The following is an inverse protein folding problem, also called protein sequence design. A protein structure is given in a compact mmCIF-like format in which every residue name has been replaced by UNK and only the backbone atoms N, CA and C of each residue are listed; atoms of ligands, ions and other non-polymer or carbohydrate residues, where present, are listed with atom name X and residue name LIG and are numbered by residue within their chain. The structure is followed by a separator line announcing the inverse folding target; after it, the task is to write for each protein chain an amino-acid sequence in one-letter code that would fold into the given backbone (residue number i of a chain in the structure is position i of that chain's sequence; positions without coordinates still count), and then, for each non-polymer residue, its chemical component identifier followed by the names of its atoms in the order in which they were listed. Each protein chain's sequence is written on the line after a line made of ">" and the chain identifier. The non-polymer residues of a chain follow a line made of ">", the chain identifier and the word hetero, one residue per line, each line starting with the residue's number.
data_IF_163006902003
#
_entry.id   IF_163006902003
#
_cell.length_a   1.000
_cell.length_b   1.000
_cell.length_c   1.000
_cell.angle_alpha   90.00
_cell.angle_beta   90.00
_cell.angle_gamma   90.00
#
_symmetry.space_group_name_H-M   'P 1'
#
loop_
_entity.id
_entity.type
_entity.pdbx_description
1 polymer ?
#
# COMPACT_ATOMS: atom_id res chain seq x y z
N UNK A 1 -18.17 -3.04 -6.91
CA UNK A 1 -17.36 -3.02 -5.86
C UNK A 1 -17.66 -4.19 -5.17
N UNK A 2 -18.76 -4.41 -4.46
CA UNK A 2 -18.75 -5.91 -3.81
C UNK A 2 -17.88 -7.23 -4.85
N UNK A 3 -18.00 -7.48 -5.94
CA UNK A 3 -17.64 -8.20 -6.94
C UNK A 3 -16.00 -7.92 -6.78
N UNK A 4 -15.09 -6.84 -6.50
CA UNK A 4 -14.35 -6.52 -6.43
C UNK A 4 -13.58 -7.23 -5.42
N UNK A 5 -14.28 -7.33 -4.15
CA UNK A 5 -13.72 -8.01 -2.57
C UNK A 5 -13.40 -9.13 -2.72
N UNK A 6 -14.32 -9.96 -3.66
CA UNK A 6 -14.10 -11.27 -4.13
C UNK A 6 -12.94 -11.68 -4.88
N UNK A 7 -12.56 -10.91 -5.99
CA UNK A 7 -11.13 -10.91 -7.13
C UNK A 7 -10.09 -10.42 -6.09
N UNK A 8 -10.41 -9.76 -4.98
CA UNK A 8 -8.84 -9.78 -3.97
C UNK A 8 -8.51 -10.99 -3.32
N UNK A 9 -9.61 -11.62 -2.78
CA UNK A 9 -9.68 -12.77 -2.57
C UNK A 9 -9.03 -13.69 -3.36
N UNK A 10 -8.57 -14.01 -4.48
CA UNK A 10 -8.54 -14.72 -4.94
C UNK A 10 -7.17 -14.14 -5.87
N UNK A 11 -7.08 -13.08 -6.06
CA UNK A 11 -5.27 -12.37 -6.95
C UNK A 11 -4.32 -12.61 -5.67
N UNK A 12 -5.04 -12.15 -4.07
CA UNK A 12 -3.76 -12.37 -3.60
C UNK A 12 -3.18 -13.40 -3.25
N UNK A 13 -3.87 -15.04 -3.06
CA UNK A 13 -3.03 -16.13 -3.09
C UNK A 13 -2.02 -16.14 -4.78
N UNK A 14 -3.10 -16.32 -5.53
CA UNK A 14 -2.61 -16.00 -7.13
C UNK A 14 -1.24 -15.45 -7.89
N UNK A 15 -1.28 -13.76 -7.05
CA UNK A 15 0.01 -13.14 -6.89
C UNK A 15 1.00 -13.60 -5.80
N UNK A 16 0.93 -14.45 -4.76
CA UNK A 16 2.06 -14.55 -4.10
C UNK A 16 2.22 -16.37 -4.62
N UNK A 17 1.70 -17.07 -5.38
CA UNK A 17 2.15 -18.50 -5.75
C UNK A 17 3.26 -17.98 -7.08
N UNK A 18 2.70 -16.93 -7.92
CA UNK A 18 4.10 -16.41 -9.40
C UNK A 18 4.69 -15.45 -8.37
N UNK A 19 5.06 -15.07 -7.34
CA UNK A 19 5.99 -13.95 -7.07
C UNK A 19 6.22 -15.17 -6.17
N UNK A 20 6.54 -16.14 -5.63
CA UNK A 20 7.21 -17.45 -4.99
C UNK A 20 8.00 -18.05 -6.01
N UNK A 21 7.46 -17.89 -7.36
CA UNK A 21 7.98 -18.53 -8.58
C UNK A 21 9.11 -18.00 -9.27
N UNK A 22 9.28 -16.66 -8.71
CA UNK A 22 9.82 -15.40 -9.76
C UNK A 22 9.19 -15.04 -11.01
N UNK A 23 7.98 -15.31 -11.33
CA UNK A 23 6.97 -15.44 -12.35
C UNK A 23 7.19 -13.64 -12.34
N UNK A 24 7.40 -13.09 -12.02
CA UNK A 24 7.08 -11.41 -11.96
C UNK A 24 6.51 -10.68 -12.80
N UNK A 25 7.63 -10.96 -13.69
CA UNK A 25 7.11 -10.61 -15.64
C UNK A 25 5.99 -10.72 -15.93
N UNK A 26 5.55 -12.29 -16.16
CA UNK A 26 4.31 -11.97 -16.53
C UNK A 26 3.08 -11.52 -15.84
N UNK A 27 3.11 -11.57 -14.39
CA UNK A 27 2.02 -10.26 -13.88
C UNK A 27 2.41 -8.79 -14.31
N UNK A 28 3.29 -8.18 -14.30
CA UNK A 28 3.65 -7.12 -14.62
C UNK A 28 2.86 -7.05 -16.14
N UNK A 29 3.36 -7.45 -17.08
CA UNK A 29 2.41 -7.65 -18.43
C UNK A 29 0.84 -7.96 -18.31
N UNK A 30 0.29 -8.38 -17.50
CA UNK A 30 -1.36 -8.74 -17.41
C UNK A 30 -1.85 -7.74 -16.81
N UNK A 31 -0.69 -6.70 -15.68
CA UNK A 31 -1.23 -5.50 -15.11
C UNK A 31 -1.22 -4.51 -15.95
N UNK A 32 -0.25 -3.94 -16.84
CA UNK A 32 -0.54 -3.24 -17.95
C UNK A 32 -1.01 -3.13 -18.60
N UNK A 33 -1.41 -4.16 -19.34
CA UNK A 33 -2.40 -5.01 -20.18
C UNK A 33 -4.22 -4.17 -19.24
N UNK A 34 -3.98 -4.85 -18.14
CA UNK A 34 -5.35 -4.76 -17.83
C UNK A 34 -5.27 -3.53 -17.35
N UNK A 35 -4.24 -2.25 -16.96
CA UNK A 35 -4.37 -0.37 -16.86
C UNK A 35 -4.64 -0.20 -17.93
N UNK A 36 -4.20 -0.41 -19.27
CA UNK A 36 -4.54 -0.15 -20.97
C UNK A 36 -6.10 -0.05 -20.94
N UNK A 37 -6.36 -1.28 -20.95
CA UNK A 37 -7.96 -1.73 -20.90
C UNK A 37 -8.54 -0.93 -19.78
N UNK A 38 -8.48 -0.99 -18.54
CA UNK A 38 -9.30 -0.06 -17.64
C UNK A 38 -9.31 1.62 -17.48
N UNK A 39 -8.46 2.21 -18.41
CA UNK A 39 -8.45 3.28 -19.27
C UNK A 39 -8.81 3.35 -20.00
N UNK A 40 -9.24 2.82 -21.33
CA UNK A 40 -10.14 3.09 -22.16
C UNK A 40 -11.37 2.45 -21.61
N UNK A 41 -11.70 1.78 -21.40
CA UNK A 41 -12.99 0.91 -20.97
C UNK A 41 -13.59 2.32 -19.77
N UNK A 42 -13.02 2.92 -18.77
CA UNK A 42 -13.37 4.13 -18.14
C UNK A 42 -13.49 5.28 -18.94
N UNK A 43 -12.94 5.36 -19.73
CA UNK A 43 -13.36 6.45 -20.99
C UNK A 43 -14.70 6.74 -21.64
N UNK A 44 -14.71 5.33 -22.39
CA UNK A 44 -15.55 4.56 -22.65
C UNK A 44 -17.07 4.88 -22.11
N UNK A 45 -17.00 4.24 -21.35
CA UNK A 45 -18.76 3.86 -20.19
C UNK A 45 -19.06 5.14 -19.29
N UNK A 46 -17.77 5.81 -18.97
CA UNK A 46 -18.16 7.01 -18.36
C UNK A 46 -18.59 8.36 -18.86
N UNK A 47 -17.30 8.77 -19.99
CA UNK A 47 -17.50 9.54 -20.78
C UNK A 47 -18.57 9.40 -22.40
N UNK A 48 -18.14 8.84 -23.20
CA UNK A 48 -18.98 8.45 -24.10
C UNK A 48 -20.24 7.88 -24.08
N UNK A 49 -20.40 6.81 -23.26
CA UNK A 49 -21.73 5.91 -23.27
C UNK A 49 -22.21 6.59 -22.22
N UNK A 50 -21.90 7.70 -20.96
CA UNK A 50 -22.76 8.42 -20.39
C UNK A 50 -23.32 7.51 -19.04
N UNK A 51 -22.76 6.58 -18.75
CA UNK A 51 -22.75 5.83 -17.31
C UNK A 51 -22.62 6.58 -16.60
N UNK A 52 -21.31 7.36 -16.19
CA UNK A 52 -21.36 8.47 -15.15
C UNK A 52 -20.73 7.00 -14.02
N UNK A 53 -20.92 6.91 -12.62
CA UNK A 53 -20.34 6.38 -11.44
C UNK A 53 -20.65 4.94 -11.98
N UNK A 54 -21.38 4.52 -12.53
CA UNK A 54 -22.45 2.93 -12.64
C UNK A 54 -20.95 2.62 -13.34
N UNK A 55 -21.26 3.38 -14.75
CA UNK A 55 -19.87 2.69 -15.52
C UNK A 55 -18.23 2.86 -15.12
N UNK A 56 -18.14 3.78 -14.05
CA UNK A 56 -17.06 3.42 -13.38
C UNK A 56 -16.58 2.27 -12.30
N UNK A 57 -17.75 2.27 -11.65
CA UNK A 57 -17.87 0.44 -10.79
C UNK A 57 -18.04 -1.06 -11.96
N UNK A 58 -18.69 -0.68 -13.19
CA UNK A 58 -18.44 -1.43 -14.08
C UNK A 58 -17.42 -2.22 -14.76
N UNK A 59 -16.41 -1.09 -14.96
CA UNK A 59 -14.95 -1.11 -15.25
C UNK A 59 -14.17 -1.51 -14.43
N UNK A 60 -14.08 -0.88 -12.76
CA UNK A 60 -13.30 -1.29 -11.94
C UNK A 60 -13.39 -2.89 -11.72
N UNK A 61 -14.77 -3.54 -11.65
CA UNK A 61 -14.92 -4.74 -10.97
C UNK A 61 -14.68 -5.58 -12.27
N UNK A 62 -14.68 -5.27 -13.44
CA UNK A 62 -13.98 -6.22 -14.37
C UNK A 62 -12.79 -6.51 -14.55
N UNK A 63 -12.22 -5.39 -14.29
CA UNK A 63 -10.46 -4.91 -14.28
C UNK A 63 -9.79 -5.72 -13.68
N UNK A 64 -10.28 -5.99 -12.24
CA UNK A 64 -9.75 -6.65 -11.49
C UNK A 64 -10.20 -8.36 -11.74
N UNK A 65 -11.61 -8.79 -12.25
CA UNK A 65 -11.63 -10.03 -12.83
C UNK A 65 -10.51 -10.38 -13.62
N UNK A 66 -10.86 -9.79 -14.65
CA UNK A 66 -9.31 -9.81 -15.69
C UNK A 66 -8.12 -10.20 -15.44
N UNK A 67 -7.38 -9.50 -14.68
CA UNK A 67 -6.49 -9.80 -13.75
C UNK A 67 -6.44 -11.48 -13.58
N UNK A 68 -7.20 -11.71 -12.33
CA UNK A 68 -7.72 -12.75 -11.50
C UNK A 68 -7.83 -13.91 -12.76
N UNK A 69 -8.79 -13.93 -13.48
CA UNK A 69 -8.77 -14.76 -14.47
C UNK A 69 -7.52 -14.86 -15.68
N UNK A 70 -6.75 -13.60 -15.94
CA UNK A 70 -5.44 -14.03 -17.09
C UNK A 70 -4.24 -14.89 -16.69
N UNK A 71 -4.28 -14.36 -14.89
CA UNK A 71 -3.16 -15.43 -14.51
C UNK A 71 -3.44 -16.42 -14.10
N UNK A 72 -5.00 -17.24 -13.77
CA UNK A 72 -5.08 -18.28 -13.10
C UNK A 72 -4.98 -19.05 -14.83
N UNK A 73 -5.57 -18.58 -16.52
CA UNK A 73 -4.89 -18.74 -17.59
C UNK A 73 -3.46 -19.06 -17.34
N UNK A 74 -2.97 -18.41 -17.02
CA UNK A 74 -1.15 -18.34 -17.34
C UNK A 74 -0.40 -19.49 -16.45
N UNK A 75 -1.08 -19.97 -15.20
CA UNK A 75 -1.07 -20.54 -14.11
C UNK A 75 -1.08 -22.33 -14.72
N UNK A 76 -2.31 -22.52 -15.34
CA UNK A 76 -2.92 -23.41 -15.90
C UNK A 76 -2.52 -23.83 -17.21
N UNK A 77 -2.19 -22.97 -18.06
CA UNK A 77 -1.21 -22.95 -19.16
C UNK A 77 -0.09 -23.90 -18.78
N UNK A 78 0.61 -24.82 -18.09
CA UNK A 78 1.56 -25.42 -17.78
C UNK A 78 3.01 -24.48 -17.03
N UNK A 79 3.08 -22.75 -17.32
CA UNK A 79 4.22 -22.35 -17.26
C UNK A 79 4.70 -22.76 -16.40
N UNK A 80 4.13 -23.08 -14.76
CA UNK A 80 4.66 -23.02 -13.48
C UNK A 80 5.26 -24.59 -13.04
N UNK A 81 5.37 -25.82 -14.41
CA UNK A 81 5.80 -26.94 -14.28
C UNK A 81 5.58 -27.81 -12.75
N UNK A 82 6.22 -28.10 -12.48
CA UNK A 82 5.99 -28.85 -11.18
C UNK A 82 5.51 -28.20 -9.90
N UNK A 83 5.64 -26.83 -10.16
CA UNK A 83 4.47 -25.97 -8.73
C UNK A 83 3.13 -25.89 -8.60
N UNK A 84 3.06 -26.50 -9.89
CA UNK A 84 1.60 -26.33 -10.06
C UNK A 84 0.82 -28.12 -10.43
N UNK A 85 0.20 -28.23 -9.89
CA UNK A 85 -0.16 -30.30 -9.94
C UNK A 85 -1.48 -30.40 -10.01
N UNK A 86 -2.03 -29.01 -10.21
CA UNK A 86 -3.71 -29.39 -9.75
C UNK A 86 -4.32 -28.91 -8.82
N UNK A 87 -5.67 -29.36 -8.92
CA UNK A 87 -6.76 -29.17 -7.84
C UNK A 87 -6.18 -30.77 -6.61
N UNK A 88 -6.18 -30.56 -5.33
CA UNK A 88 -5.94 -31.90 -4.73
C UNK A 88 -6.60 -31.71 -3.01
N UNK A 89 -7.04 -32.02 -2.08
CA UNK A 89 -7.11 -32.45 -1.35
C UNK A 89 -6.68 -31.98 -0.19
N UNK A 90 -4.95 -32.80 -0.37
CA UNK A 90 -3.78 -32.12 0.40
C UNK A 90 -3.45 -30.59 0.34
N UNK A 91 -4.01 -29.47 -0.29
CA UNK A 91 -4.59 -28.09 -0.01
C UNK A 91 -4.92 -27.52 1.34
N UNK A 92 -6.26 -28.25 1.76
CA UNK A 92 -6.41 -28.43 3.39
C UNK A 92 -5.67 -28.90 3.81
N UNK A 93 -4.28 -29.48 3.66
CA UNK A 93 -3.66 -30.33 4.81
C UNK A 93 -3.04 -28.65 5.68
N UNK A 94 -2.86 -28.70 6.77
CA UNK A 94 -1.71 -27.89 7.33
C UNK A 94 -2.37 -26.36 7.64
N UNK A 95 -3.79 -25.98 7.59
CA UNK A 95 -4.54 -24.87 7.33
C UNK A 95 -4.26 -23.65 8.56
N UNK A 96 -4.26 -24.75 10.08
CA UNK A 96 -4.03 -24.06 10.76
C UNK A 96 -3.03 -22.99 10.98
N UNK A 97 -1.88 -23.74 10.53
CA UNK A 97 -0.15 -23.43 10.14
C UNK A 97 -0.15 -22.03 9.37
N UNK A 98 -1.16 -21.89 8.70
CA UNK A 98 -1.24 -20.99 7.44
C UNK A 98 -2.23 -20.03 7.82
N UNK A 99 -3.45 -20.19 8.96
CA UNK A 99 -4.58 -19.26 9.27
C UNK A 99 -3.34 -18.38 10.74
N UNK A 100 -2.78 -19.30 11.50
CA UNK A 100 -1.70 -18.26 12.33
C UNK A 100 -0.64 -17.17 11.73
N UNK A 101 -0.34 -17.90 11.12
CA UNK A 101 0.60 -16.76 10.31
C UNK A 101 0.46 -15.79 9.73
N UNK A 102 -0.74 -15.89 8.84
CA UNK A 102 -1.53 -14.83 7.50
C UNK A 102 -2.60 -13.64 8.73
N UNK A 103 -3.17 -14.43 10.18
CA UNK A 103 -3.87 -13.77 10.81
C UNK A 103 -2.19 -12.62 11.37
N UNK A 104 -1.28 -13.20 11.69
CA UNK A 104 0.09 -12.19 12.61
C UNK A 104 0.00 -11.33 11.64
N UNK A 105 0.30 -11.28 9.82
CA UNK A 105 0.29 -10.24 8.84
C UNK A 105 -0.82 -9.31 9.10
N UNK A 106 -1.77 -9.78 9.24
CA UNK A 106 -3.31 -9.31 8.65
C UNK A 106 -3.11 -8.63 10.06
N UNK A 107 -2.80 -8.48 11.18
CA UNK A 107 -2.52 -7.66 12.47
C UNK A 107 -1.74 -6.13 12.01
N UNK A 108 -0.63 -7.09 11.70
CA UNK A 108 0.48 -6.08 11.34
C UNK A 108 0.47 -5.16 10.47
N UNK A 109 -0.52 -5.48 9.01
CA UNK A 109 -0.94 -4.46 8.50
C UNK A 109 -2.02 -3.78 9.04
N UNK A 110 -3.31 -4.01 9.25
CA UNK A 110 -3.81 -3.23 9.76
C UNK A 110 -3.54 -2.38 11.10
N UNK A 111 -2.58 -2.71 12.03
CA UNK A 111 -1.98 -1.90 12.54
C UNK A 111 -1.75 -0.67 12.05
N UNK A 112 -0.85 -0.71 11.23
CA UNK A 112 -0.45 0.57 10.48
C UNK A 112 -1.42 1.51 9.73
N UNK A 113 -2.37 0.83 9.15
CA UNK A 113 -3.48 1.15 8.49
C UNK A 113 -4.21 2.15 9.34
N UNK A 114 -4.54 1.33 10.57
CA UNK A 114 -5.53 1.88 11.74
C UNK A 114 -4.74 3.29 12.41
N UNK A 115 -3.21 3.22 12.84
CA UNK A 115 -2.45 4.31 13.08
C UNK A 115 -2.60 5.74 12.11
N UNK A 116 -2.69 5.39 10.83
CA UNK A 116 -3.07 6.49 9.79
C UNK A 116 -4.18 7.09 9.89
N UNK A 117 -4.99 6.35 9.92
CA UNK A 117 -6.62 6.79 10.56
C UNK A 117 -6.73 7.35 11.48
N UNK A 118 -6.29 6.83 12.81
CA UNK A 118 -6.34 7.58 14.19
C UNK A 118 -5.78 8.86 14.17
N UNK A 119 -4.42 9.26 13.12
CA UNK A 119 -3.46 10.27 13.24
C UNK A 119 -4.65 11.31 12.12
N UNK A 120 -5.53 11.23 11.37
CA UNK A 120 -6.19 11.58 10.32
C UNK A 120 -7.62 12.12 11.63
N UNK A 121 -7.98 11.45 12.13
CA UNK A 121 -9.33 11.14 12.95
C UNK A 121 -8.65 13.04 14.03
N UNK A 122 -7.66 12.49 14.80
CA UNK A 122 -7.38 13.67 15.37
C UNK A 122 -6.95 15.23 15.12
N UNK A 123 -6.32 15.30 14.15
CA UNK A 123 -6.27 16.44 13.01
C UNK A 123 -7.47 16.86 12.67
N UNK A 124 -8.40 16.35 12.69
CA UNK A 124 -9.89 16.45 12.21
C UNK A 124 -10.44 17.34 13.83
N UNK A 125 -9.78 17.31 15.33
CA UNK A 125 -10.37 18.00 16.36
C UNK A 125 -8.98 18.77 16.64
N UNK A 126 -8.30 19.46 15.46
CA UNK A 126 -7.93 20.49 15.44
C UNK A 126 -8.72 22.00 15.76
N UNK A 127 -8.26 23.46 16.09
CA UNK A 127 -9.27 24.40 15.92
C UNK A 127 -9.16 25.38 14.24
N UNK A 128 -8.50 24.63 13.15
CA UNK A 128 -8.32 24.87 11.78
C UNK A 128 -8.51 22.97 10.73
N UNK A 129 -9.16 22.62 11.56
CA UNK A 129 -9.57 21.42 11.24
C UNK A 129 -9.81 20.91 9.51
N UNK A 130 -10.18 21.46 8.34
CA UNK A 130 -10.26 21.82 7.24
C UNK A 130 -9.01 21.71 6.93
N UNK A 131 -7.99 22.70 7.20
CA UNK A 131 -6.84 23.10 6.31
C UNK A 131 -6.06 22.13 7.39
N UNK A 132 -5.73 20.97 8.58
CA UNK A 132 -5.28 20.63 8.55
C UNK A 132 -5.52 19.06 8.19
N UNK A 133 -6.63 18.36 7.91
CA UNK A 133 -6.94 17.70 7.20
C UNK A 133 -6.77 17.47 5.98
N UNK A 134 -6.93 18.90 5.21
CA UNK A 134 -6.81 18.72 3.70
C UNK A 134 -4.93 18.53 3.50
N UNK A 135 -4.07 19.08 3.93
CA UNK A 135 -2.80 19.18 4.18
C UNK A 135 -2.56 17.92 4.21
N UNK A 136 -2.78 17.54 5.41
CA UNK A 136 -2.48 15.94 5.73
C UNK A 136 -2.98 14.86 4.59
N UNK A 137 -4.49 14.84 3.89
CA UNK A 137 -4.36 14.18 2.96
C UNK A 137 -3.63 14.33 1.65
N UNK A 138 -3.22 15.55 1.38
CA UNK A 138 -2.23 15.69 0.75
C UNK A 138 -1.36 15.04 0.66
N UNK A 139 -0.33 14.96 2.45
CA UNK A 139 0.79 14.38 2.34
C UNK A 139 0.16 12.96 2.48
N UNK A 140 -0.55 12.40 2.88
CA UNK A 140 -0.96 10.91 2.49
C UNK A 140 -1.11 10.13 1.08
N UNK A 141 -1.27 11.21 0.44
CA UNK A 141 -1.73 11.11 -1.13
C UNK A 141 -0.11 10.95 -1.89
N UNK A 142 0.73 11.86 -1.14
CA UNK A 142 2.14 11.85 -1.81
C UNK A 142 3.01 10.62 -0.96
N UNK A 143 2.70 10.38 0.26
CA UNK A 143 3.20 9.20 0.61
C UNK A 143 2.66 7.72 0.31
N UNK A 144 1.65 7.72 0.29
CA UNK A 144 0.81 6.75 -0.81
C UNK A 144 1.54 6.04 -2.26
N UNK A 145 1.67 6.93 -2.47
CA UNK A 145 2.86 6.52 -3.97
C UNK A 145 4.29 6.35 -3.60
N UNK A 146 4.75 6.53 -2.66
CA UNK A 146 6.04 6.42 -2.23
C UNK A 146 6.16 5.17 -1.63
N UNK A 147 5.18 5.00 -0.44
CA UNK A 147 4.59 3.16 -0.08
C UNK A 147 4.43 2.43 -0.88
N UNK A 148 3.94 2.52 -2.64
CA UNK A 148 4.06 1.46 -3.32
C UNK A 148 5.21 1.04 -3.82
N UNK A 149 5.90 1.85 -3.65
CA UNK A 149 7.44 0.94 -4.20
C UNK A 149 8.30 0.26 -2.85
N UNK A 150 7.75 1.15 -1.89
CA UNK A 150 8.69 0.17 -0.90
C UNK A 150 7.86 -1.25 -0.25
N UNK A 151 6.47 -0.89 -0.78
CA UNK A 151 5.51 -2.36 -0.71
C UNK A 151 6.16 -3.26 -2.04
N UNK A 152 6.84 -2.61 -3.03
CA UNK A 152 7.24 -3.46 -4.52
C UNK A 152 8.54 -4.50 -3.28
N UNK A 153 9.43 -3.39 -3.13
CA UNK A 153 10.49 -3.75 -2.53
C UNK A 153 10.29 -4.95 -1.38
N UNK A 154 9.39 -4.67 -0.01
CA UNK A 154 9.03 -5.76 0.94
C UNK A 154 8.81 -7.09 0.40
N UNK A 155 7.73 -6.78 -0.65
CA UNK A 155 7.45 -8.08 -1.33
C UNK A 155 8.17 -9.08 -2.43
N UNK A 156 9.02 -8.47 -2.73
CA UNK A 156 10.70 -8.73 -3.41
C UNK A 156 11.50 -9.72 -1.87
N UNK A 157 11.89 -9.07 -1.25
CA UNK A 157 12.94 -9.39 -0.38
C UNK A 157 12.12 -10.45 0.99
N UNK A 158 10.70 -10.54 0.82
CA UNK A 158 9.76 -11.32 1.54
C UNK A 158 9.98 -12.79 1.16
N UNK A 159 10.02 -12.78 -0.83
CA UNK A 159 10.08 -13.89 -1.40
C UNK A 159 11.39 -14.35 -1.53
N UNK A 160 12.58 -13.80 -1.97
CA UNK A 160 13.73 -14.21 -1.60
C UNK A 160 14.56 -14.66 -0.65
N UNK A 161 13.99 -13.83 0.89
CA UNK A 161 14.20 -14.19 1.62
C UNK A 161 13.77 -15.72 2.32
N UNK A 162 12.35 -15.87 2.18
CA UNK A 162 11.33 -17.34 2.09
C UNK A 162 12.23 -18.49 1.38
N UNK A 163 12.57 -18.28 -0.19
CA UNK A 163 13.20 -19.14 -0.86
C UNK A 163 14.76 -19.71 -0.71
N UNK A 164 15.45 -18.52 -0.21
CA UNK A 164 16.97 -19.16 0.41
C UNK A 164 16.45 -19.65 1.37
N UNK A 165 16.04 -19.18 2.52
CA UNK A 165 15.90 -19.81 3.87
C UNK A 165 15.10 -21.19 4.10
N UNK A 166 14.42 -21.39 2.72
CA UNK A 166 13.63 -22.90 2.57
C UNK A 166 14.74 -24.11 2.30
N UNK A 167 15.63 -23.15 1.27
CA UNK A 167 16.55 -23.88 0.09
C UNK A 167 18.12 -24.33 1.26
N UNK A 168 18.15 -23.78 2.53
CA UNK A 168 19.04 -23.57 3.80
C UNK A 168 20.41 -23.07 3.07
N UNK A 169 20.02 -22.33 2.76
CA UNK A 169 21.02 -20.76 2.24
C UNK A 169 20.81 -19.39 3.01
N UNK A 170 21.51 -19.75 4.20
CA UNK A 170 21.06 -18.43 5.45
C UNK A 170 22.15 -16.84 4.76
N UNK A 171 23.80 -17.49 4.43
CA UNK A 171 24.56 -16.40 3.64
C UNK A 171 23.71 -15.78 2.35
N UNK A 172 23.21 -16.54 1.71
CA UNK A 172 22.44 -15.79 0.30
C UNK A 172 21.25 -15.17 0.79
N UNK A 173 20.73 -15.87 2.19
CA UNK A 173 19.12 -14.76 2.79
C UNK A 173 19.95 -13.12 3.14
N UNK A 174 21.06 -13.27 4.14
CA UNK A 174 21.68 -12.20 4.50
C UNK A 174 22.05 -11.23 3.46
N UNK A 175 23.01 -11.86 2.57
CA UNK A 175 23.02 -11.30 1.13
C UNK A 175 22.14 -9.93 0.42
N UNK A 176 20.86 -10.67 0.45
CA UNK A 176 19.75 -10.22 0.10
C UNK A 176 19.09 -9.20 0.47
N UNK A 177 19.14 -9.31 1.64
CA UNK A 177 18.78 -8.04 3.19
C UNK A 177 20.09 -7.20 2.91
N UNK A 178 21.01 -7.04 2.91
CA UNK A 178 21.75 -5.95 3.06
C UNK A 178 21.37 -5.86 1.03
N UNK A 179 21.52 -6.25 -0.03
CA UNK A 179 21.25 -5.58 -1.18
C UNK A 179 20.25 -4.86 -1.19
N UNK A 180 18.96 -5.22 -0.56
CA UNK A 180 17.57 -4.37 -0.55
C UNK A 180 17.59 -3.16 -0.11
N UNK A 181 18.91 -3.57 1.76
CA UNK A 181 18.33 -2.49 2.09
C UNK A 181 19.76 -1.20 1.35
N UNK A 182 20.54 -1.52 1.14
CA UNK A 182 21.69 -0.55 -0.38
C UNK A 182 20.48 -0.15 -1.12
N UNK A 183 20.09 -0.71 -2.08
CA UNK A 183 19.01 -0.53 -3.13
C UNK A 183 17.99 0.46 -2.64
N UNK A 184 17.13 0.36 -1.42
CA UNK A 184 16.12 0.81 -1.00
C UNK A 184 17.09 2.71 -0.79
N UNK A 185 17.92 2.45 -0.16
CA UNK A 185 18.53 4.20 0.09
C UNK A 185 18.86 5.00 -1.34
N UNK A 186 19.30 3.82 -2.06
CA UNK A 186 19.45 4.42 -3.47
C UNK A 186 18.62 5.36 -4.13
N UNK A 187 17.27 4.31 -4.06
CA UNK A 187 16.19 4.38 -4.99
C UNK A 187 15.72 6.04 -4.74
N UNK A 188 15.27 5.84 -3.20
CA UNK A 188 14.99 7.41 -2.24
C UNK A 188 15.81 8.25 -2.47
N UNK A 189 17.60 8.20 -3.23
CA UNK A 189 18.14 9.74 -2.90
C UNK A 189 17.88 10.68 -4.19
N UNK A 190 16.92 10.30 -5.01
CA UNK A 190 16.47 11.22 -5.96
C UNK A 190 16.03 12.72 -5.50
N UNK A 191 16.53 13.95 -6.25
CA UNK A 191 16.44 15.34 -5.35
C UNK A 191 14.88 15.83 -4.73
N UNK A 192 13.89 15.21 -5.38
CA UNK A 192 12.47 15.17 -4.88
C UNK A 192 12.31 14.64 -3.14
N UNK A 193 13.05 13.82 -3.03
CA UNK A 193 13.11 13.19 -1.75
C UNK A 193 14.02 13.72 -0.39
N UNK A 194 15.41 14.14 -0.67
CA UNK A 194 15.93 14.27 0.05
C UNK A 194 15.14 15.70 0.75
N UNK A 195 14.07 15.95 0.27
CA UNK A 195 13.77 17.58 0.95
C UNK A 195 12.68 17.23 2.08
N UNK A 196 12.32 15.93 1.90
CA UNK A 196 11.27 15.01 2.92
C UNK A 196 12.16 14.09 3.63
N UNK A 197 12.94 14.22 4.46
CA UNK A 197 14.11 13.53 5.31
C UNK A 197 12.86 12.41 5.97
N UNK A 198 11.37 12.67 6.42
CA UNK A 198 10.70 11.97 6.62
C UNK A 198 10.66 10.64 5.83
N UNK A 199 10.42 10.71 4.45
CA UNK A 199 9.96 9.53 3.88
C UNK A 199 10.93 8.54 3.83
N UNK A 200 12.48 9.14 3.50
CA UNK A 200 13.21 8.73 3.24
C UNK A 200 13.70 7.47 4.85
N UNK A 201 13.14 8.10 6.31
CA UNK A 201 13.53 6.89 7.26
C UNK A 201 12.48 5.72 7.17
N UNK A 202 11.08 6.18 6.49
CA UNK A 202 9.93 5.33 6.92
C UNK A 202 10.24 4.12 5.30
N UNK A 203 10.63 4.31 4.83
CA UNK A 203 11.29 3.09 3.76
C UNK A 203 11.89 2.16 4.06
N UNK A 204 12.74 2.13 4.89
CA UNK A 204 13.41 0.77 5.87
C UNK A 204 12.18 0.21 6.37
N UNK A 205 11.43 0.30 6.87
CA UNK A 205 10.67 0.08 7.91
C UNK A 205 9.95 -1.65 6.97
N UNK A 206 9.19 -1.09 5.94
CA UNK A 206 8.33 -2.33 4.83
C UNK A 206 9.97 -2.90 3.88
N UNK A 207 10.87 -2.33 4.48
CA UNK A 207 11.67 -3.65 3.60
C UNK A 207 12.20 -4.49 4.55
N UNK A 208 12.64 -4.07 6.28
CA UNK A 208 12.99 -4.82 7.31
C UNK A 208 11.10 -5.98 7.74
N UNK A 209 10.24 -5.20 7.24
CA UNK A 209 8.90 -5.79 7.47
C UNK A 209 8.68 -7.02 6.72
N UNK A 210 9.35 -7.06 5.53
CA UNK A 210 9.10 -7.93 4.36
C UNK A 210 10.53 -9.09 4.68
N UNK A 211 11.70 -8.54 5.06
CA UNK A 211 12.59 -9.91 5.84
C UNK A 211 12.02 -10.54 7.12
N UNK A 212 11.26 -10.10 7.75
CA UNK A 212 10.50 -10.90 8.98
C UNK A 212 9.31 -11.30 8.14
N UNK A 213 8.69 -11.07 7.21
CA UNK A 213 7.79 -12.12 6.67
C UNK A 213 8.24 -13.56 6.12
N UNK A 214 8.98 -12.64 5.30
CA UNK A 214 10.09 -14.13 4.68
C UNK A 214 10.96 -14.80 5.97
N UNK A 215 11.10 -14.88 6.87
CA UNK A 215 11.48 -15.30 8.19
C UNK A 215 10.52 -16.00 8.93
N UNK A 216 9.63 -15.75 8.46
CA UNK A 216 8.59 -16.42 9.51
C UNK A 216 8.38 -15.37 10.90
N UNK A 217 8.98 -13.99 10.93
CA UNK A 217 9.12 -13.05 12.81
C UNK A 217 7.77 -12.29 12.42
N UNK A 218 7.14 -12.35 11.46
CA UNK A 218 5.81 -12.28 11.85
C UNK A 218 5.04 -11.39 12.93
N UNK A 219 5.07 -12.65 13.59
CA UNK A 219 4.25 -11.49 15.46
C UNK A 219 5.52 -10.76 16.25
N UNK A 220 6.39 -11.06 15.97
CA UNK A 220 7.29 -10.66 16.74
C UNK A 220 7.33 -8.82 16.07
N UNK A 221 7.21 -8.23 15.04
CA UNK A 221 7.36 -7.22 14.17
C UNK A 221 6.03 -6.48 14.59
N UNK A 222 4.85 -7.71 14.74
CA UNK A 222 3.41 -7.14 15.31
C UNK A 222 3.60 -6.76 16.21
N UNK A 223 4.12 -7.15 17.33
CA UNK A 223 3.98 -6.34 18.85
C UNK A 223 4.73 -5.52 18.79
N UNK A 224 5.68 -5.25 18.10
CA UNK A 224 6.50 -4.18 17.73
C UNK A 224 6.18 -2.97 17.50
N UNK A 225 5.20 -3.08 16.67
CA UNK A 225 4.29 -2.04 15.89
C UNK A 225 3.26 -1.35 16.97
N UNK A 226 3.23 -2.49 17.82
CA UNK A 226 1.94 -1.84 18.82
C UNK A 226 3.12 -1.05 19.79
N UNK A 227 3.91 -1.35 19.87
CA UNK A 227 5.08 -0.51 21.03
C UNK A 227 4.91 0.45 20.58
N UNK A 228 5.57 0.93 18.94
CA UNK A 228 6.08 1.80 18.48
C UNK A 228 5.10 2.91 18.03
N UNK A 229 3.89 2.46 17.63
CA UNK A 229 2.58 3.08 17.07
C UNK A 229 1.74 3.44 17.85
N UNK A 230 1.10 2.48 19.03
CA UNK A 230 -0.17 2.64 19.83
C UNK A 230 0.56 3.44 21.00
N UNK A 231 1.94 3.01 21.52
CA UNK A 231 2.21 3.32 22.95
C UNK A 231 2.97 4.54 23.29
N UNK A 232 4.25 4.93 21.81
CA UNK A 232 4.94 5.90 21.99
C UNK A 232 4.32 7.01 20.56
N UNK A 233 3.70 6.30 19.55
CA UNK A 233 3.39 7.58 18.15
C UNK A 233 2.51 8.36 18.67
N UNK A 234 1.35 7.38 18.68
CA UNK A 234 0.25 7.91 19.71
C UNK A 234 0.25 9.63 20.68
N UNK A 235 0.55 8.79 21.53
CA UNK A 235 0.76 9.90 22.65
C UNK A 235 1.60 11.20 22.42
N UNK A 236 3.00 10.74 21.31
CA UNK A 236 3.51 11.48 21.22
C UNK A 236 2.82 12.91 20.42
N UNK A 237 2.23 12.06 19.34
CA UNK A 237 1.42 13.06 18.43
C UNK A 237 0.83 13.63 18.79
N UNK A 238 -0.08 13.74 20.11
CA UNK A 238 -0.99 13.83 20.76
C UNK A 238 -0.49 15.23 21.62
N UNK A 239 0.56 14.48 22.39
CA UNK A 239 1.30 15.94 22.87
C UNK A 239 1.82 17.23 22.13
N UNK A 240 2.44 16.68 20.48
CA UNK A 240 2.89 17.63 19.69
C UNK A 240 1.87 18.87 19.16
N UNK A 241 0.57 18.19 18.64
CA UNK A 241 -0.41 18.77 18.07
C UNK A 241 -1.53 19.56 19.05
N UNK A 242 -1.77 18.95 20.52
CA UNK A 242 -2.36 19.90 21.37
C UNK A 242 -1.44 20.64 22.24
N UNK A 243 -0.51 19.70 22.60
CA UNK A 243 0.36 20.67 23.50
C UNK A 243 1.12 21.62 23.23
N UNK A 244 1.84 21.65 22.08
CA UNK A 244 3.24 22.20 21.67
C UNK A 244 2.47 23.32 20.43
N UNK A 245 1.36 23.83 20.34
CA UNK A 245 0.98 24.34 19.31
C UNK A 245 1.10 23.81 18.04
N UNK A 246 1.70 23.24 17.43
CA UNK A 246 2.35 22.47 16.29
C UNK A 246 1.02 22.31 15.19
N UNK A 247 0.02 22.26 15.82
CA UNK A 247 -1.27 22.36 14.79
C UNK A 247 -1.37 23.94 14.50
N UNK A 248 -0.87 25.46 15.47
CA UNK A 248 -0.99 26.41 14.73
C UNK A 248 0.18 26.81 13.70
N UNK A 249 1.38 26.66 13.85
CA UNK A 249 1.91 26.40 13.06
C UNK A 249 1.89 26.02 11.22
N UNK A 250 1.27 24.80 11.61
CA UNK A 250 0.46 23.80 10.41
C UNK A 250 -0.57 24.58 9.80
N UNK A 251 -1.67 25.31 10.63
CA UNK A 251 -2.57 26.26 10.47
C UNK A 251 -2.24 27.64 9.58
N UNK A 252 -1.13 28.12 10.04
CA UNK A 252 -0.09 29.35 9.65
C UNK A 252 0.83 29.24 8.20
N UNK A 253 0.93 27.95 7.90
CA UNK A 253 1.42 27.29 6.94
C UNK A 253 0.43 27.44 5.51
N UNK A 254 -0.69 26.93 5.92
CA UNK A 254 -1.77 27.09 5.38
C UNK A 254 -2.58 28.65 5.09
N UNK A 255 -2.25 29.00 5.81
CA UNK A 255 -3.20 30.39 5.76
C UNK A 255 -2.04 31.18 4.73
N UNK A 256 -0.91 31.18 4.94
CA UNK A 256 0.17 31.64 3.50
C UNK A 256 -0.29 30.90 2.38
N UNK A 257 -0.59 29.69 1.97
CA UNK A 257 -1.20 28.58 0.93
C UNK A 257 -2.15 29.53 0.31
N UNK A 258 -3.18 30.09 1.26
CA UNK A 258 -4.95 30.72 1.19
C UNK A 258 -4.52 31.82 0.20
N UNK A 259 -3.03 32.69 0.83
CA UNK A 259 -3.34 33.92 0.29
C UNK A 259 -2.67 34.05 -1.14
N UNK A 260 -1.25 32.61 -1.46
CA UNK A 260 -1.38 32.44 -2.81
C UNK A 260 -2.20 32.04 -3.60
N UNK A 261 -3.36 31.08 -3.58
CA UNK A 261 -4.13 30.95 -3.98
C UNK A 261 -4.99 31.58 -4.85
N UNK A 262 -4.97 33.12 -4.21
CA UNK A 262 -5.99 33.89 -4.63
C UNK A 262 -7.22 33.90 -3.71
N UNK A 263 -8.18 34.71 -3.11
CA UNK A 263 -9.41 34.58 -2.36
C UNK A 263 -10.17 34.09 -3.61
N UNK A 264 -10.96 33.28 -3.14
CA UNK A 264 -12.55 33.44 -4.12
C UNK A 264 -13.12 35.09 -4.10
N UNK A 265 -12.89 35.83 -4.76
CA UNK A 265 -13.87 36.95 -5.21
C UNK A 265 -15.34 36.94 -4.73
N UNK A 266 -15.93 37.11 -3.66
CA UNK A 266 -17.07 37.44 -2.72
C UNK A 266 -17.44 38.58 -2.99
N UNK A 267 -17.75 38.59 -4.09
CA UNK A 267 -18.50 39.52 -5.58
C UNK A 267 -18.93 39.15 -6.16
N UNK A 268 -20.18 38.68 -6.00
CA UNK A 268 -21.18 37.83 -7.20
C UNK A 268 -23.05 38.24 -5.79
N UNK A 269 -23.60 38.97 -6.53
CA UNK A 269 -24.72 39.81 -6.31
C UNK A 269 -25.11 40.27 -4.68
N UNK A 270 -24.94 41.30 -4.55
CA UNK A 270 -25.41 42.74 -3.94
C UNK A 270 -25.50 43.41 -5.67
N UNK A 271 -26.97 43.07 -5.97
CA UNK A 271 -27.92 43.15 -7.65
C UNK A 271 -28.42 41.96 -7.89
N UNK A 272 -29.97 41.81 -7.68
CA UNK A 272 -30.92 42.76 -8.24
C UNK A 272 -32.11 42.18 -6.66
N UNK A 273 -33.23 43.04 -6.91
CA UNK A 273 -34.14 43.17 -6.36
C UNK A 273 -35.37 42.05 -7.07
#
# INVERSE_FOLDING_TARGET
>A
MIPQLYAYAFNFPIAKFLQAQSKIMAMAVIAVVALVLHTFFSWLLMLKLGWGLVGAAVVLNTSWWLIVVAQLVYIFSGTCGRAWLGFSWQAFSNLWGFVRLSLASAVMLCLEVWYFMALILFAGYLKNAEVSVDALSICMNILGWAVMVALGCNAAISVRVSNELGAAHPRTAKFAVVVVTITSFYDWNDTLARSLLCIVINNVQPVLSGVAIGAGWQAVVAYVNIACYYLFGVPLGLLLGYKLDWGVKASIAGNRIKQWGGEPDDKESDIEK
#
